data_IF_079974706161
#
_entry.id   IF_079974706161
#
_cell.length_a   1.000
_cell.length_b   1.000
_cell.length_c   1.000
_cell.angle_alpha   90.00
_cell.angle_beta   90.00
_cell.angle_gamma   90.00
#
_symmetry.space_group_name_H-M   'P 1'
#
loop_
_entity.id
_entity.type
_entity.pdbx_description
1 polymer ?
#
# COMPACT_ATOMS: atom_id res chain seq x y z
N UNK A 1 25.62 -19.74 -32.78
CA UNK A 1 25.86 -18.76 -32.28
C UNK A 1 25.03 -18.70 -31.30
N UNK A 2 25.27 -18.69 -29.89
CA UNK A 2 24.36 -18.23 -28.37
C UNK A 2 24.04 -16.99 -28.69
N UNK A 3 22.90 -16.84 -28.78
CA UNK A 3 22.09 -15.32 -28.47
C UNK A 3 22.42 -14.90 -27.05
N UNK A 4 23.35 -13.95 -26.63
CA UNK A 4 23.48 -13.43 -25.61
C UNK A 4 22.48 -13.02 -25.02
N UNK A 5 21.87 -13.03 -24.36
CA UNK A 5 20.79 -11.84 -23.85
C UNK A 5 21.48 -11.12 -22.85
N UNK A 6 21.59 -9.80 -23.60
CA UNK A 6 22.23 -8.72 -22.49
C UNK A 6 21.46 -7.96 -21.71
N UNK A 7 21.08 -8.81 -20.63
CA UNK A 7 20.06 -8.91 -19.76
C UNK A 7 20.58 -7.07 -18.47
N UNK A 8 20.26 -6.36 -19.49
CA UNK A 8 20.57 -4.95 -19.19
C UNK A 8 19.25 -4.77 -17.78
N UNK A 9 20.25 -5.06 -16.71
CA UNK A 9 19.71 -5.34 -15.50
C UNK A 9 19.21 -3.85 -15.13
N UNK A 10 18.53 -2.99 -15.11
CA UNK A 10 17.46 -1.85 -15.22
C UNK A 10 16.51 -2.29 -14.20
N UNK A 11 16.70 -1.44 -13.29
CA UNK A 11 16.46 -1.18 -12.06
C UNK A 11 14.77 -0.99 -12.15
N UNK A 12 14.00 -1.85 -11.84
CA UNK A 12 12.23 -1.61 -11.93
C UNK A 12 12.09 -0.43 -10.24
N UNK A 13 11.14 0.16 -10.95
CA UNK A 13 10.43 0.81 -9.53
C UNK A 13 9.26 1.23 -9.41
N UNK A 14 8.22 0.71 -8.54
CA UNK A 14 6.84 0.94 -8.47
C UNK A 14 7.17 2.09 -7.87
N UNK A 15 6.09 3.03 -8.92
CA UNK A 15 5.77 4.25 -8.58
C UNK A 15 4.36 4.77 -8.22
N UNK A 16 3.73 5.50 -7.74
CA UNK A 16 2.24 6.01 -7.54
C UNK A 16 2.40 7.75 -8.50
N UNK A 17 1.65 7.60 -9.55
CA UNK A 17 1.25 8.63 -10.14
C UNK A 17 -0.18 9.41 -9.45
N UNK A 18 0.15 10.98 -9.04
CA UNK A 18 -1.24 10.98 -8.25
C UNK A 18 -1.54 12.32 -8.97
N UNK A 19 -3.03 13.00 -8.83
CA UNK A 19 -3.86 14.08 -9.69
C UNK A 19 -4.39 13.19 -11.04
N UNK A 20 -4.00 12.02 -11.09
CA UNK A 20 -4.60 11.75 -12.10
C UNK A 20 -5.85 11.25 -12.66
N UNK A 21 -6.81 11.84 -13.32
CA UNK A 21 -7.52 12.13 -13.30
C UNK A 21 -8.86 10.95 -13.55
N UNK A 22 -9.60 10.42 -13.11
CA UNK A 22 -10.25 9.27 -12.85
C UNK A 22 -11.03 8.99 -14.68
N UNK A 23 -11.52 10.03 -15.21
CA UNK A 23 -11.79 10.21 -16.30
C UNK A 23 -11.11 9.72 -17.30
N UNK A 24 -9.73 9.64 -16.96
CA UNK A 24 -8.56 9.51 -17.94
C UNK A 24 -8.31 8.66 -18.32
N UNK A 25 -8.15 7.96 -19.76
CA UNK A 25 -7.62 6.73 -20.13
C UNK A 25 -5.92 6.46 -19.72
N UNK A 26 -5.12 5.04 -18.71
CA UNK A 26 -4.25 4.98 -18.47
C UNK A 26 -3.47 4.68 -20.26
N UNK A 27 -4.19 4.65 -21.05
CA UNK A 27 -3.59 5.33 -22.32
C UNK A 27 -2.03 5.18 -22.40
N UNK A 28 -2.36 6.76 -22.25
CA UNK A 28 -1.07 8.03 -21.93
C UNK A 28 0.43 7.50 -20.90
N UNK A 29 -0.43 6.69 -20.23
CA UNK A 29 0.83 6.26 -19.52
C UNK A 29 1.79 4.79 -19.58
N UNK A 30 0.88 4.00 -20.61
CA UNK A 30 1.32 2.76 -20.92
C UNK A 30 2.17 3.00 -21.85
N UNK A 31 1.58 4.11 -22.73
CA UNK A 31 2.50 4.38 -23.91
C UNK A 31 3.99 4.88 -23.96
N UNK A 32 4.17 5.27 -22.56
CA UNK A 32 5.64 5.65 -22.42
C UNK A 32 6.37 4.60 -22.21
N UNK A 33 7.79 4.64 -23.02
CA UNK A 33 8.64 3.42 -23.09
C UNK A 33 9.17 2.72 -22.19
N UNK A 34 9.29 3.58 -20.80
CA UNK A 34 9.94 3.28 -19.58
C UNK A 34 8.96 2.89 -18.39
N UNK A 35 7.86 2.54 -18.94
CA UNK A 35 6.51 2.27 -18.35
C UNK A 35 5.99 0.54 -18.77
N UNK A 36 6.12 -0.63 -17.86
CA UNK A 36 5.96 -2.04 -18.09
C UNK A 36 4.28 -2.23 -17.44
N UNK A 37 4.02 -1.23 -16.89
CA UNK A 37 2.60 -1.95 -16.09
C UNK A 37 1.63 -0.78 -15.69
N UNK A 38 0.79 -0.91 -15.80
CA UNK A 38 -0.30 0.43 -15.17
C UNK A 38 -1.48 -0.06 -15.10
N UNK A 39 -1.81 0.37 -13.64
CA UNK A 39 -3.18 0.19 -13.08
C UNK A 39 -3.77 0.94 -12.15
N UNK A 40 -5.10 1.93 -12.13
CA UNK A 40 -5.83 2.79 -11.34
C UNK A 40 -5.92 2.27 -9.76
N UNK A 41 -5.67 2.93 -8.65
CA UNK A 41 -5.84 2.57 -7.13
C UNK A 41 -7.30 2.47 -7.35
N UNK A 42 -8.07 2.00 -7.02
CA UNK A 42 -9.64 1.62 -6.12
C UNK A 42 -9.28 1.96 -4.50
N UNK A 43 -10.74 2.74 -4.24
CA UNK A 43 -10.72 2.71 -2.75
C UNK A 43 -11.48 0.89 -2.79
N UNK A 44 -10.80 0.62 -1.08
CA UNK A 44 -11.49 -0.81 -1.11
C UNK A 44 -13.00 -0.84 -0.68
N UNK A 45 -13.18 0.51 -0.46
CA UNK A 45 -14.82 0.49 0.54
C UNK A 45 -16.12 0.15 -0.54
N UNK A 46 -15.57 0.96 -2.04
CA UNK A 46 -16.86 1.19 -2.83
C UNK A 46 -16.20 1.28 -4.27
N UNK A 47 -14.84 0.95 -4.46
CA UNK A 47 -14.89 0.03 -5.69
C UNK A 47 -14.38 1.79 -6.78
N UNK A 48 -15.09 2.66 -6.02
CA UNK A 48 -14.60 4.16 -6.72
C UNK A 48 -12.92 4.52 -7.22
N UNK A 49 -12.63 4.84 -8.22
CA UNK A 49 -11.38 5.40 -8.95
C UNK A 49 -11.14 6.26 -8.55
N UNK A 50 -9.39 6.23 -7.81
CA UNK A 50 -8.72 7.38 -7.19
C UNK A 50 -8.16 8.24 -8.42
N UNK A 51 -8.12 9.56 -8.02
CA UNK A 51 -6.77 9.96 -9.25
C UNK A 51 -5.78 9.38 -8.75
N UNK A 52 -5.37 8.06 -8.44
CA UNK A 52 -4.18 8.04 -8.39
C UNK A 52 -4.08 7.08 -9.29
N UNK A 53 -2.73 6.18 -9.50
CA UNK A 53 -2.35 5.63 -10.70
C UNK A 53 -0.91 4.35 -9.86
N UNK A 54 -1.35 3.38 -9.66
CA UNK A 54 0.10 2.85 -9.85
C UNK A 54 0.98 2.28 -11.03
N UNK A 55 1.88 2.41 -11.42
CA UNK A 55 3.12 2.13 -12.08
C UNK A 55 4.15 1.47 -11.87
N UNK A 56 4.43 0.36 -12.86
CA UNK A 56 5.95 -0.02 -12.39
C UNK A 56 6.43 0.29 -13.60
N UNK A 57 7.74 1.27 -13.41
CA UNK A 57 8.56 2.72 -14.17
C UNK A 57 10.45 1.64 -14.16
N UNK A 58 11.02 1.47 -15.52
CA UNK A 58 11.63 1.28 -15.55
C UNK A 58 12.70 2.22 -15.65
N UNK A 59 14.06 1.88 -14.91
CA UNK A 59 14.73 2.92 -14.50
C UNK A 59 14.71 4.59 -13.78
N UNK A 60 14.83 5.33 -13.80
CA UNK A 60 15.02 6.59 -13.19
C UNK A 60 13.41 7.47 -13.19
N UNK A 61 12.06 7.07 -12.32
CA UNK A 61 10.51 8.15 -12.85
C UNK A 61 11.41 9.55 -12.77
N UNK A 62 10.57 10.48 -13.81
CA UNK A 62 10.56 12.01 -13.69
C UNK A 62 9.85 12.11 -12.46
N UNK A 63 9.65 13.27 -12.11
CA UNK A 63 9.06 13.88 -10.65
C UNK A 63 7.75 14.54 -10.98
N UNK A 64 7.60 14.67 -12.34
CA UNK A 64 5.86 14.92 -12.58
C UNK A 64 6.26 14.06 -14.02
N UNK A 65 4.58 14.16 -14.56
CA UNK A 65 4.52 13.70 -15.67
C UNK A 65 3.26 15.29 -16.00
N UNK A 66 3.43 16.16 -17.24
CA UNK A 66 2.81 16.74 -17.89
C UNK A 66 1.95 15.98 -18.81
N UNK A 67 0.26 16.84 -18.98
CA UNK A 67 -0.48 16.18 -19.72
C UNK A 67 -0.46 17.53 -20.63
N UNK A 68 -1.33 17.75 -21.87
CA UNK A 68 -1.98 18.95 -22.72
C UNK A 68 -3.11 19.27 -21.69
N UNK A 69 -3.41 20.96 -20.95
CA UNK A 69 -4.64 21.18 -20.59
C UNK A 69 -4.51 20.60 -19.26
N UNK A 70 -3.61 20.15 -18.49
CA UNK A 70 -4.11 19.46 -17.27
C UNK A 70 -2.69 20.02 -16.36
N UNK A 71 -3.27 19.99 -15.32
CA UNK A 71 -2.13 20.00 -13.88
C UNK A 71 -1.00 19.16 -14.23
N UNK A 72 0.26 19.11 -13.75
CA UNK A 72 1.21 18.40 -13.70
C UNK A 72 0.80 17.20 -12.76
N UNK A 73 0.94 15.61 -13.35
CA UNK A 73 0.78 14.41 -12.45
C UNK A 73 2.29 14.26 -11.34
N UNK A 74 1.94 14.36 -10.05
CA UNK A 74 3.15 14.05 -9.28
C UNK A 74 3.15 12.80 -9.46
N UNK A 75 4.85 12.24 -9.72
CA UNK A 75 5.32 11.11 -9.34
C UNK A 75 6.16 10.85 -8.32
N UNK A 76 6.02 9.80 -7.21
CA UNK A 76 6.58 9.35 -6.30
C UNK A 76 6.86 7.57 -6.19
N UNK A 77 7.36 7.29 -5.39
CA UNK A 77 7.97 6.21 -5.39
C UNK A 77 6.48 5.62 -4.26
N UNK A 78 6.34 4.25 -4.93
CA UNK A 78 5.46 3.80 -4.17
C UNK A 78 5.64 2.64 -2.75
N UNK A 79 5.49 3.65 -1.44
CA UNK A 79 5.53 2.99 -0.18
C UNK A 79 4.21 2.08 0.00
N UNK A 80 4.24 1.17 -0.11
CA UNK A 80 2.98 -0.24 0.74
C UNK A 80 2.93 0.97 1.79
N UNK A 81 1.48 -0.08 2.17
CA UNK A 81 1.01 0.54 3.41
C UNK A 81 2.01 -0.53 4.60
N UNK A 82 2.40 0.08 5.49
CA UNK A 82 2.91 -1.05 6.87
C UNK A 82 2.11 -1.61 7.41
N UNK A 83 2.00 -3.27 7.20
CA UNK A 83 1.31 -4.00 7.79
C UNK A 83 1.35 -4.35 9.40
N UNK A 84 0.09 -3.68 10.04
CA UNK A 84 -0.22 -4.42 10.67
C UNK A 84 -0.45 -5.41 11.17
N UNK A 85 0.60 -5.85 12.79
CA UNK A 85 0.87 -7.28 13.71
C UNK A 85 -0.39 -6.83 14.56
N UNK A 86 -1.26 -8.28 14.01
CA UNK A 86 -2.04 -8.57 15.25
C UNK A 86 -2.03 -8.74 16.40
N UNK A 87 -0.97 -9.75 16.53
CA UNK A 87 0.00 -10.48 17.83
C UNK A 87 0.14 -9.06 18.74
N UNK A 88 1.20 -8.56 18.65
CA UNK A 88 2.42 -7.08 18.93
C UNK A 88 1.56 -6.18 19.09
N UNK A 89 0.66 -5.86 18.03
CA UNK A 89 -0.11 -4.72 18.02
C UNK A 89 1.00 -3.55 17.32
N UNK A 90 1.88 -3.76 17.00
CA UNK A 90 2.97 -2.96 16.08
C UNK A 90 2.99 -3.15 14.84
N UNK A 91 3.50 -2.04 14.22
CA UNK A 91 3.15 -1.90 12.44
C UNK A 91 4.61 -2.37 11.87
N UNK A 92 5.03 -2.67 10.74
CA UNK A 92 6.04 -3.02 9.99
C UNK A 92 6.43 -4.34 9.40
N UNK A 93 5.45 -5.36 10.16
CA UNK A 93 5.88 -6.93 10.18
C UNK A 93 4.29 -7.32 9.87
N UNK A 94 4.50 -8.84 9.76
CA UNK A 94 3.17 -9.90 9.84
C UNK A 94 2.95 -10.25 11.02
N UNK A 95 2.38 -11.02 10.87
CA UNK A 95 1.74 -11.89 13.00
C UNK A 95 2.41 -13.11 12.41
N UNK A 96 3.06 -13.63 11.35
CA UNK A 96 3.93 -15.39 10.91
C UNK A 96 5.70 -14.34 10.75
N UNK A 97 5.14 -13.22 11.40
CA UNK A 97 7.30 -12.88 11.71
C UNK A 97 6.74 -12.00 12.93
N UNK A 98 6.09 -12.31 13.97
CA UNK A 98 6.22 -11.49 15.03
C UNK A 98 7.09 -12.22 15.89
N UNK A 99 7.89 -11.89 16.42
CA UNK A 99 9.08 -11.89 17.75
C UNK A 99 8.18 -11.41 18.74
N UNK A 100 7.76 -10.64 18.94
CA UNK A 100 7.32 -10.27 20.14
C UNK A 100 5.93 -10.67 20.95
N UNK A 101 5.42 -10.34 22.14
CA UNK A 101 4.49 -10.89 23.24
C UNK A 101 3.26 -10.61 22.55
N UNK A 102 2.11 -11.41 23.01
CA UNK A 102 0.99 -11.19 22.39
C UNK A 102 0.07 -10.34 23.29
N UNK A 103 -0.24 -9.12 22.40
CA UNK A 103 -1.38 -7.86 22.87
C UNK A 103 -2.36 -8.12 22.71
N UNK A 104 -3.10 -7.59 23.64
CA UNK A 104 -5.12 -7.59 23.72
C UNK A 104 -4.91 -6.32 22.76
N UNK A 105 -6.11 -6.32 21.92
CA UNK A 105 -6.43 -4.84 20.86
C UNK A 105 -6.99 -4.32 21.86
N UNK A 106 -7.73 -4.76 22.63
CA UNK A 106 -8.78 -3.56 23.40
C UNK A 106 -8.25 -3.27 24.84
N UNK A 107 -7.48 -4.00 25.77
CA UNK A 107 -7.48 -3.70 27.10
C UNK A 107 -5.93 -3.34 26.71
N UNK A 108 -4.76 -3.95 25.71
CA UNK A 108 -3.35 -4.26 25.66
C UNK A 108 -2.59 -4.58 26.73
N UNK A 109 -3.61 -5.52 27.39
CA UNK A 109 -2.26 -6.34 28.15
C UNK A 109 -1.84 -7.73 27.71
N UNK A 110 -1.36 -8.50 28.13
CA UNK A 110 -0.44 -10.08 28.07
C UNK A 110 -1.08 -11.18 27.61
N UNK A 111 -2.19 -11.02 27.07
CA UNK A 111 -3.23 -11.94 26.86
C UNK A 111 -3.91 -12.41 25.03
N UNK A 112 -4.32 -12.86 25.00
CA UNK A 112 -4.80 -13.04 23.25
C UNK A 112 -6.34 -12.40 23.61
N UNK A 113 -6.37 -11.07 22.35
CA UNK A 113 -7.67 -10.23 22.34
C UNK A 113 -9.33 -10.96 22.44
N UNK A 114 -9.32 -12.74 22.11
CA UNK A 114 -10.11 -13.58 22.33
C UNK A 114 -11.36 -13.51 23.49
N UNK A 115 -10.16 -13.70 24.95
CA UNK A 115 -10.27 -13.34 26.04
C UNK A 115 -11.18 -11.87 26.60
N UNK A 116 -10.59 -10.64 26.31
CA UNK A 116 -11.52 -9.42 26.30
C UNK A 116 -12.49 -9.64 25.71
N UNK A 117 -12.44 -10.18 24.15
CA UNK A 117 -14.02 -10.05 23.43
C UNK A 117 -14.70 -11.06 24.28
N UNK A 118 -14.69 -12.14 25.17
CA UNK A 118 -15.54 -13.33 25.82
C UNK A 118 -15.97 -12.70 27.19
N UNK A 119 -14.99 -12.06 27.32
CA UNK A 119 -15.44 -10.82 28.78
C UNK A 119 -16.73 -9.87 28.29
N UNK A 120 -16.35 -9.40 26.81
CA UNK A 120 -17.29 -8.22 26.66
C UNK A 120 -18.53 -8.94 26.03
N UNK A 121 -18.57 -9.82 25.82
CA UNK A 121 -19.73 -10.70 25.27
C UNK A 121 -20.84 -11.34 26.91
N UNK A 122 -20.10 -11.58 27.46
CA UNK A 122 -20.84 -11.90 28.74
C UNK A 122 -21.39 -10.53 29.73
N UNK A 123 -20.75 -9.08 28.89
CA UNK A 123 -21.59 -8.04 29.86
C UNK A 123 -20.43 -7.59 31.14
N UNK A 124 -18.65 -8.35 31.01
CA UNK A 124 -17.85 -7.62 32.13
C UNK A 124 -17.71 -6.45 31.59
N UNK A 125 -17.46 -5.90 32.32
CA UNK A 125 -16.23 -4.56 32.50
C UNK A 125 -15.10 -4.82 31.84
N UNK A 126 -14.41 -4.64 30.95
CA UNK A 126 -12.74 -4.30 30.17
C UNK A 126 -12.65 -3.01 29.67
N UNK A 127 -11.52 -2.45 31.07
CA UNK A 127 -11.02 -1.32 30.45
C UNK A 127 -10.05 -1.16 29.57
N UNK A 128 -10.75 -0.30 28.62
CA UNK A 128 -10.28 -0.26 26.90
C UNK A 128 -8.83 0.66 27.53
N UNK A 129 -8.06 -0.05 26.70
CA UNK A 129 -6.83 1.22 26.30
C UNK A 129 -6.87 2.55 26.05
N UNK A 130 -8.22 2.82 25.67
CA UNK A 130 -8.00 4.39 25.19
C UNK A 130 -8.87 5.20 26.01
N UNK A 131 -9.20 4.70 27.36
CA UNK A 131 -10.32 5.64 28.06
C UNK A 131 -9.24 6.10 29.07
N UNK A 132 -7.65 5.62 29.45
CA UNK A 132 -6.90 6.41 29.97
C UNK A 132 -6.13 7.33 29.08
#
# INVERSE_FOLDING_TARGET
MKLMKVTKNTKQMKVRIRNYPSFMTLKYIKDLSNVLWVERETRRDNRESMNHVLALWQGEPPATLSFPGMRPCKVERYVGKPTFCGNCQKWGHRVWQCDGKTKCGFCAGNHDSKLCWKKIDNGDEVTLRCSI
#
